data_IF_579827634068
#
_entry.id   IF_579827634068
#
_cell.length_a   1.000
_cell.length_b   1.000
_cell.length_c   1.000
_cell.angle_alpha   90.00
_cell.angle_beta   90.00
_cell.angle_gamma   90.00
#
_symmetry.space_group_name_H-M   'P 1'
#
loop_
_entity.id
_entity.type
_entity.pdbx_description
1 polymer ?
#
# COMPACT_ATOMS: atom_id res chain seq x y z
N UNK A 1 97.31 -19.76 19.44
CA UNK A 1 96.11 -19.51 20.06
C UNK A 1 94.77 -18.98 19.00
N UNK A 2 94.16 -20.35 19.22
CA UNK A 2 92.74 -20.18 18.02
C UNK A 2 91.59 -19.81 18.69
N UNK A 3 91.13 -18.46 18.25
CA UNK A 3 89.63 -17.57 18.39
C UNK A 3 88.42 -18.82 17.84
N UNK A 4 87.81 -19.39 18.08
CA UNK A 4 86.27 -19.73 17.32
C UNK A 4 85.45 -18.99 17.49
N UNK A 5 85.05 -18.26 16.38
CA UNK A 5 84.16 -17.27 16.06
C UNK A 5 82.78 -18.15 16.11
N UNK A 6 81.36 -17.95 17.17
CA UNK A 6 80.52 -18.73 17.30
C UNK A 6 79.58 -18.18 15.96
N UNK A 7 79.07 -18.71 15.07
CA UNK A 7 77.43 -17.99 14.51
C UNK A 7 76.36 -18.88 14.84
N UNK A 8 75.95 -17.83 15.28
CA UNK A 8 74.28 -17.80 16.15
C UNK A 8 73.58 -18.17 14.53
N UNK A 9 72.77 -19.19 14.60
CA UNK A 9 71.46 -19.35 13.38
C UNK A 9 70.46 -18.28 13.42
N UNK A 10 70.68 -17.90 13.04
CA UNK A 10 68.70 -16.70 12.92
C UNK A 10 67.68 -17.27 11.94
N UNK A 11 67.68 -18.64 12.05
CA UNK A 11 66.74 -19.40 11.19
C UNK A 11 65.87 -19.78 11.89
N UNK A 12 65.11 -19.52 13.31
CA UNK A 12 64.09 -19.87 14.20
C UNK A 12 63.21 -18.60 14.48
N UNK A 13 63.83 -17.20 14.20
CA UNK A 13 62.77 -16.00 14.02
C UNK A 13 61.66 -15.81 12.70
N UNK A 14 62.09 -16.33 11.23
CA UNK A 14 61.37 -16.34 10.40
C UNK A 14 59.98 -17.31 10.48
N UNK A 15 60.32 -18.57 10.80
CA UNK A 15 59.26 -19.70 10.77
C UNK A 15 58.42 -19.32 11.71
N UNK A 16 58.76 -19.03 13.08
CA UNK A 16 57.51 -18.41 13.95
C UNK A 16 56.24 -17.14 12.87
N UNK A 17 57.22 -16.10 13.19
CA UNK A 17 56.55 -14.73 11.86
C UNK A 17 55.72 -15.73 11.02
N UNK A 18 55.66 -16.43 10.13
CA UNK A 18 55.04 -17.14 9.37
C UNK A 18 53.45 -18.52 9.50
N UNK A 19 54.19 -19.24 10.68
CA UNK A 19 52.99 -19.81 11.11
C UNK A 19 52.19 -19.05 12.04
N UNK A 20 52.28 -17.96 12.35
CA UNK A 20 51.28 -16.92 13.28
C UNK A 20 50.80 -16.32 12.29
N UNK A 21 50.90 -15.94 10.70
CA UNK A 21 50.31 -15.21 10.17
C UNK A 21 49.33 -16.01 9.44
N UNK A 22 49.52 -17.92 9.06
CA UNK A 22 48.37 -18.25 9.06
C UNK A 22 47.44 -18.59 9.76
N UNK A 23 47.63 -18.47 11.32
CA UNK A 23 46.75 -19.03 11.82
C UNK A 23 45.43 -17.91 12.01
N UNK A 24 45.79 -16.69 11.79
CA UNK A 24 44.85 -15.37 11.99
C UNK A 24 43.76 -15.39 10.35
N UNK A 25 44.10 -16.01 9.39
CA UNK A 25 43.22 -16.22 8.39
C UNK A 25 42.26 -17.50 8.27
N UNK A 26 42.18 -18.52 9.41
CA UNK A 26 41.54 -19.63 9.26
C UNK A 26 39.94 -19.27 10.07
N UNK A 27 39.69 -18.52 10.55
CA UNK A 27 38.29 -18.20 11.38
C UNK A 27 37.41 -17.04 11.26
N UNK A 28 37.66 -16.30 10.09
CA UNK A 28 36.88 -15.16 9.35
C UNK A 28 35.52 -15.57 8.40
N UNK A 29 35.79 -16.83 7.86
CA UNK A 29 35.05 -17.66 6.62
C UNK A 29 33.81 -18.40 7.10
N UNK A 30 34.24 -19.05 8.81
CA UNK A 30 32.98 -19.27 8.77
C UNK A 30 32.24 -18.36 10.12
N UNK A 31 32.08 -16.90 9.84
CA UNK A 31 31.69 -16.87 10.61
C UNK A 31 31.05 -14.92 9.81
N UNK A 32 31.13 -15.40 9.08
CA UNK A 32 30.70 -14.37 7.85
C UNK A 32 29.17 -15.27 7.06
N UNK A 33 28.06 -14.90 7.03
CA UNK A 33 27.27 -15.50 7.02
C UNK A 33 27.29 -15.76 4.74
N UNK A 34 27.15 -16.34 4.48
CA UNK A 34 27.39 -16.91 2.80
C UNK A 34 26.23 -15.87 2.04
N UNK A 35 25.78 -14.79 2.16
CA UNK A 35 25.12 -13.86 2.12
C UNK A 35 24.55 -13.07 3.23
N UNK A 36 25.01 -11.80 2.10
CA UNK A 36 24.76 -10.06 3.82
C UNK A 36 23.18 -9.62 3.17
N UNK A 37 22.63 -9.04 4.45
CA UNK A 37 21.27 -8.79 4.05
C UNK A 37 21.52 -7.09 2.94
N UNK A 38 20.65 -7.13 2.83
CA UNK A 38 20.95 -5.54 1.76
C UNK A 38 19.74 -5.33 1.51
N UNK A 39 19.68 -3.88 1.21
CA UNK A 39 18.54 -2.95 1.18
C UNK A 39 19.04 -2.46 -0.61
N UNK A 40 18.28 -2.82 -0.92
CA UNK A 40 18.52 -2.34 -2.65
C UNK A 40 18.62 -0.86 -3.06
N UNK A 41 19.42 -0.57 -3.24
CA UNK A 41 19.60 1.38 -3.92
C UNK A 41 18.38 1.40 -4.83
N UNK A 42 17.86 0.36 -5.52
CA UNK A 42 17.04 0.80 -7.05
C UNK A 42 15.69 0.18 -6.37
N UNK A 43 15.42 -0.10 -4.98
CA UNK A 43 14.05 -0.09 -4.71
C UNK A 43 13.47 0.97 -4.27
N UNK A 44 11.88 1.12 -5.13
CA UNK A 44 11.55 2.54 -5.00
C UNK A 44 9.98 2.34 -5.08
N UNK A 45 9.07 3.14 -4.66
CA UNK A 45 7.95 3.59 -5.09
C UNK A 45 7.29 3.98 -6.77
N UNK A 46 6.75 3.19 -7.47
CA UNK A 46 6.75 3.52 -8.41
C UNK A 46 5.84 4.70 -9.03
N UNK A 47 4.41 4.79 -7.86
CA UNK A 47 3.39 5.91 -7.82
C UNK A 47 4.20 6.94 -6.55
N UNK A 48 4.35 8.12 -6.77
CA UNK A 48 4.52 9.32 -5.51
C UNK A 48 3.28 9.66 -5.19
N UNK A 49 1.64 9.88 -6.12
CA UNK A 49 1.00 10.83 -6.25
C UNK A 49 -0.39 10.14 -6.66
N UNK A 50 -1.39 9.94 -5.48
CA UNK A 50 -2.52 9.15 -5.59
C UNK A 50 -3.54 10.18 -5.34
N UNK A 51 -4.89 10.06 -5.93
CA UNK A 51 -5.96 10.39 -6.21
C UNK A 51 -6.98 9.57 -5.91
N UNK A 52 -7.24 8.89 -4.52
CA UNK A 52 -8.57 8.35 -4.35
C UNK A 52 -9.58 8.72 -4.00
N UNK A 53 -10.89 7.92 -4.35
CA UNK A 53 -11.99 8.73 -4.12
C UNK A 53 -12.30 8.41 -2.72
N UNK A 54 -12.91 9.34 -1.98
CA UNK A 54 -13.47 9.38 -0.41
C UNK A 54 -14.38 8.76 -0.10
N UNK A 55 -15.06 8.00 0.99
CA UNK A 55 -16.24 7.70 1.47
C UNK A 55 -16.32 5.86 0.88
N UNK A 56 -14.79 5.26 0.19
CA UNK A 56 -14.67 3.95 0.04
C UNK A 56 -13.51 3.08 0.27
N UNK A 57 -13.09 1.91 0.77
CA UNK A 57 -11.93 1.53 1.13
C UNK A 57 -11.01 1.56 0.03
N UNK A 58 -9.93 2.25 -0.33
CA UNK A 58 -9.05 2.30 -1.39
C UNK A 58 -7.54 1.67 -1.11
N UNK A 59 -7.31 0.76 -1.76
CA UNK A 59 -5.90 -0.05 -1.34
C UNK A 59 -5.31 0.09 -2.83
N UNK A 60 -4.62 0.95 -2.81
CA UNK A 60 -2.78 1.22 -3.75
C UNK A 60 -1.93 0.19 -3.54
N UNK A 61 -2.32 -1.09 -4.56
CA UNK A 61 -1.57 -2.35 -4.58
C UNK A 61 -0.57 -1.58 -5.51
N UNK A 62 0.58 -2.71 -5.71
CA UNK A 62 1.89 -2.59 -6.78
C UNK A 62 2.27 -1.83 -6.78
N UNK A 63 2.59 -1.40 -5.92
CA UNK A 63 3.41 0.70 -5.76
C UNK A 63 4.86 0.55 -5.17
N UNK A 64 4.81 -0.90 -5.13
CA UNK A 64 6.90 -0.84 -4.92
C UNK A 64 7.60 -2.38 -5.52
N UNK A 65 7.99 -1.53 -6.04
CA UNK A 65 9.71 -1.98 -6.20
C UNK A 65 10.53 -3.08 -5.71
N UNK A 66 10.75 -3.50 -4.91
CA UNK A 66 11.48 -4.10 -3.94
C UNK A 66 13.06 -4.69 -4.22
N UNK A 67 13.12 -4.49 -5.90
CA UNK A 67 14.31 -5.13 -6.30
C UNK A 67 15.18 -6.36 -5.60
N UNK A 68 16.76 -6.13 -5.21
CA UNK A 68 17.16 -7.28 -4.63
C UNK A 68 17.43 -7.10 -3.23
N UNK A 69 16.12 -6.14 -2.81
CA UNK A 69 16.22 -6.21 -1.29
C UNK A 69 15.99 -7.67 -0.87
N UNK A 70 16.60 -7.95 0.53
CA UNK A 70 16.35 -9.12 1.33
C UNK A 70 15.18 -8.41 2.05
N UNK A 71 14.12 -10.06 2.29
CA UNK A 71 13.00 -10.05 2.33
C UNK A 71 12.52 -10.64 4.05
N UNK A 72 11.79 -10.09 5.30
CA UNK A 72 10.70 -9.06 4.72
C UNK A 72 11.23 -7.75 4.96
N UNK A 73 10.56 -6.90 4.47
CA UNK A 73 10.45 -5.53 4.20
C UNK A 73 9.25 -5.06 5.33
N UNK A 74 9.34 -3.78 6.02
CA UNK A 74 8.56 -3.23 6.97
C UNK A 74 8.62 -2.08 6.45
N UNK A 75 7.41 -1.38 6.51
CA UNK A 75 6.72 -0.27 6.20
C UNK A 75 6.40 0.56 6.73
N UNK A 76 6.25 1.67 6.83
CA UNK A 76 5.92 2.59 8.39
C UNK A 76 5.74 3.95 7.74
N UNK A 77 4.44 4.74 8.46
CA UNK A 77 4.25 6.09 7.46
C UNK A 77 5.05 6.51 8.59
N UNK A 78 5.79 7.25 7.92
CA UNK A 78 7.16 8.51 9.36
C UNK A 78 6.35 9.74 9.40
N UNK A 79 5.49 10.64 8.17
CA UNK A 79 5.48 11.96 8.84
C UNK A 79 3.91 11.80 7.72
N UNK A 80 2.86 12.70 8.23
CA UNK A 80 2.15 13.08 7.28
C UNK A 80 1.58 14.56 8.15
N UNK A 81 1.67 15.26 7.10
CA UNK A 81 1.21 16.91 6.80
C UNK A 81 0.44 17.11 5.72
N UNK A 82 -0.69 18.46 6.00
CA UNK A 82 -1.45 19.28 4.91
C UNK A 82 -0.43 19.41 3.96
N UNK A 83 -0.99 19.86 2.66
CA UNK A 83 0.04 20.45 1.76
C UNK A 83 0.41 21.81 2.31
N UNK A 84 -0.24 22.54 3.14
CA UNK A 84 0.64 24.07 3.35
C UNK A 84 1.43 23.80 4.53
N UNK A 85 1.75 22.23 5.15
CA UNK A 85 2.49 22.60 6.24
C UNK A 85 2.10 21.87 7.34
N UNK A 86 0.66 22.30 7.87
CA UNK A 86 0.05 22.09 8.75
C UNK A 86 -0.40 20.49 8.98
N UNK A 87 -0.59 20.42 10.45
CA UNK A 87 -0.74 18.88 11.30
C UNK A 87 -2.00 18.30 10.42
N UNK A 88 -2.04 17.03 10.12
CA UNK A 88 -2.97 16.38 9.19
C UNK A 88 -3.87 15.12 10.41
N UNK A 89 -4.33 16.29 11.73
CA UNK A 89 -4.87 14.94 12.60
C UNK A 89 -6.00 14.00 11.84
N UNK A 90 -6.55 14.06 11.13
CA UNK A 90 -8.16 13.33 10.73
C UNK A 90 -7.43 12.64 9.26
N UNK A 91 -6.10 12.58 9.09
CA UNK A 91 -5.60 11.15 8.93
C UNK A 91 -5.27 10.36 9.63
N UNK A 92 -4.02 11.10 11.19
CA UNK A 92 -2.87 10.01 12.03
C UNK A 92 -3.98 10.11 12.95
N UNK A 93 -4.90 10.73 13.34
CA UNK A 93 -5.85 9.98 14.60
C UNK A 93 -6.46 8.46 14.29
N UNK A 94 -6.73 8.31 15.47
CA UNK A 94 -7.43 6.78 14.61
C UNK A 94 -9.35 6.44 15.18
N UNK A 95 -9.83 6.02 14.54
CA UNK A 95 -11.09 6.19 13.59
C UNK A 95 -11.22 4.79 13.73
N UNK A 96 -12.43 4.09 14.38
CA UNK A 96 -13.34 3.09 14.07
C UNK A 96 -13.88 2.25 12.90
N UNK A 97 -12.66 1.72 11.84
CA UNK A 97 -12.80 1.46 10.90
C UNK A 97 -13.42 0.37 10.74
N UNK A 98 -14.11 -0.39 9.79
CA UNK A 98 -14.28 -1.27 9.90
C UNK A 98 -13.89 -2.89 8.47
N UNK A 99 -13.37 -3.66 9.06
CA UNK A 99 -12.22 -4.47 8.70
C UNK A 99 -12.99 -6.00 8.84
N UNK A 100 -12.31 -6.80 8.08
CA UNK A 100 -12.73 -8.56 8.00
C UNK A 100 -11.98 -9.00 9.19
N UNK A 101 -12.53 -9.70 9.71
CA UNK A 101 -11.55 -10.75 11.18
C UNK A 101 -11.56 -11.78 10.26
N UNK A 102 -12.69 -12.65 9.54
CA UNK A 102 -12.67 -13.64 9.22
C UNK A 102 -12.32 -13.23 7.61
N UNK A 103 -12.26 -14.40 6.32
CA UNK A 103 -12.10 -14.46 4.86
C UNK A 103 -13.22 -14.80 4.93
N UNK A 104 -13.66 -13.97 3.75
CA UNK A 104 -15.02 -14.16 2.79
C UNK A 104 -15.08 -15.34 1.81
N UNK A 105 -15.53 -16.52 2.40
CA UNK A 105 -15.29 -17.73 1.23
C UNK A 105 -16.11 -17.88 -0.02
N UNK A 106 -17.18 -17.31 -0.22
CA UNK A 106 -17.86 -17.24 -0.97
C UNK A 106 -19.09 -18.69 -0.99
N UNK A 107 -18.75 -19.07 0.59
CA UNK A 107 -20.02 -20.07 0.82
C UNK A 107 -20.87 -19.70 1.60
N UNK A 108 -21.14 -18.07 2.24
CA UNK A 108 -21.79 -17.91 2.82
C UNK A 108 -23.84 -17.63 2.27
N UNK A 109 -24.34 -18.32 3.04
CA UNK A 109 -25.95 -18.01 2.55
C UNK A 109 -26.65 -17.03 2.82
N UNK A 110 -26.21 -15.88 3.90
CA UNK A 110 -27.07 -14.86 4.31
C UNK A 110 -25.56 -13.75 4.85
N UNK A 111 -26.47 -12.87 4.72
CA UNK A 111 -26.02 -11.25 4.65
C UNK A 111 -25.60 -11.57 6.36
N UNK A 112 -26.00 -12.00 7.21
CA UNK A 112 -25.87 -12.42 8.85
C UNK A 112 -24.55 -12.93 8.85
N UNK A 113 -23.91 -13.77 8.05
CA UNK A 113 -22.69 -14.87 8.19
C UNK A 113 -22.08 -13.57 7.44
N UNK A 114 -22.11 -12.95 6.44
CA UNK A 114 -21.09 -12.61 5.84
C UNK A 114 -20.67 -11.02 7.01
N UNK A 115 -21.87 -10.28 7.65
CA UNK A 115 -21.31 -9.57 8.20
C UNK A 115 -20.88 -10.02 10.14
N UNK A 116 -21.14 -10.98 10.21
CA UNK A 116 -20.27 -11.75 11.59
C UNK A 116 -19.00 -11.82 11.22
N UNK A 117 -18.40 -11.86 10.08
CA UNK A 117 -16.95 -12.18 9.51
C UNK A 117 -16.16 -10.40 9.79
N UNK A 118 -17.37 -9.42 10.14
CA UNK A 118 -16.66 -8.16 10.36
C UNK A 118 -16.54 -7.29 11.64
N UNK A 119 -15.46 -6.67 11.60
CA UNK A 119 -15.97 -6.09 13.26
C UNK A 119 -15.42 -5.05 12.72
N UNK A 120 -15.08 -4.04 13.86
CA UNK A 120 -14.41 -2.70 14.06
C UNK A 120 -13.17 -2.56 14.57
N UNK A 121 -12.18 -2.08 13.76
CA UNK A 121 -10.78 -1.47 14.74
C UNK A 121 -10.69 -0.11 14.78
N UNK A 122 -9.77 0.26 15.80
CA UNK A 122 -9.23 1.82 15.69
C UNK A 122 -8.35 1.80 15.02
N UNK A 123 -8.10 2.71 13.76
CA UNK A 123 -7.22 2.89 12.95
C UNK A 123 -7.04 4.41 12.31
N UNK A 124 -5.89 4.34 11.89
CA UNK A 124 -5.78 5.81 11.29
C UNK A 124 -5.96 5.56 9.46
N UNK A 125 -6.52 6.62 9.70
CA UNK A 125 -7.81 7.22 7.98
C UNK A 125 -6.58 6.82 6.92
N UNK A 126 -5.28 7.62 7.49
CA UNK A 126 -4.08 6.93 6.03
C UNK A 126 -3.26 6.03 6.59
N UNK A 127 -2.86 4.47 6.10
CA UNK A 127 -2.00 3.55 6.61
C UNK A 127 -1.38 3.24 5.54
N UNK A 128 -0.32 2.42 5.18
CA UNK A 128 0.87 1.70 4.80
C UNK A 128 0.79 0.14 5.32
N UNK A 129 0.41 -0.58 4.54
CA UNK A 129 0.57 -2.12 4.89
C UNK A 129 2.12 -2.61 5.60
N UNK A 130 2.17 -3.00 6.26
CA UNK A 130 3.47 -3.37 7.19
C UNK A 130 4.34 -4.02 6.03
N UNK A 131 4.00 -5.33 5.41
CA UNK A 131 4.98 -6.17 4.56
C UNK A 131 4.90 -5.71 2.75
N UNK A 132 3.94 -5.25 2.55
CA UNK A 132 3.74 -5.71 1.06
C UNK A 132 3.89 -3.36 0.59
N UNK A 133 4.02 -2.75 1.48
CA UNK A 133 4.18 -1.37 1.35
C UNK A 133 2.99 -0.38 0.19
N UNK A 134 1.80 -1.28 0.08
CA UNK A 134 0.00 -1.11 0.17
C UNK A 134 -0.49 0.09 0.29
N UNK A 135 -0.81 1.02 -0.06
CA UNK A 135 -1.16 2.48 0.63
C UNK A 135 -2.86 2.28 1.17
N UNK A 136 -3.25 2.33 2.12
CA UNK A 136 -4.27 2.71 2.27
C UNK A 136 -5.11 3.62 2.85
N UNK A 137 -6.48 3.95 1.84
CA UNK A 137 -7.57 4.73 2.50
C UNK A 137 -8.48 4.07 3.04
N UNK A 138 -8.77 4.35 4.41
CA UNK A 138 -9.85 4.12 4.58
C UNK A 138 -11.30 4.56 4.30
N UNK A 139 -12.59 4.03 4.04
CA UNK A 139 -13.79 4.53 4.12
C UNK A 139 -14.54 5.41 4.79
N UNK A 140 -13.58 5.84 6.26
CA UNK A 140 -14.56 7.00 6.55
C UNK A 140 -13.79 8.19 7.11
N UNK A 141 -13.01 8.12 5.29
CA UNK A 141 -12.52 9.21 4.96
C UNK A 141 -13.95 9.90 4.67
N UNK A 142 -13.74 10.81 4.66
CA UNK A 142 -15.56 11.56 4.05
C UNK A 142 -14.39 13.17 3.51
N UNK A 143 -14.90 13.94 2.66
CA UNK A 143 -14.58 14.90 2.23
C UNK A 143 -15.33 16.29 3.62
N UNK A 144 -16.40 15.99 4.30
CA UNK A 144 -17.25 16.61 5.65
C UNK A 144 -15.70 17.08 6.68
N UNK A 145 -14.51 16.39 6.42
CA UNK A 145 -13.34 16.99 7.25
C UNK A 145 -11.92 17.04 6.64
N UNK A 146 -12.19 15.74 5.73
CA UNK A 146 -10.54 15.15 4.89
C UNK A 146 -10.65 16.48 4.02
N UNK A 147 -9.32 16.78 3.76
CA UNK A 147 -9.24 17.62 2.28
C UNK A 147 -9.25 17.13 1.05
N UNK A 148 -9.90 17.43 0.14
CA UNK A 148 -10.39 16.92 -1.10
C UNK A 148 -10.32 17.56 -2.34
N UNK A 149 -10.06 17.53 -3.52
CA UNK A 149 -9.85 17.96 -4.85
C UNK A 149 -11.13 19.51 -4.11
N UNK A 150 -10.84 20.29 -4.26
CA UNK A 150 -9.93 21.32 -5.46
C UNK A 150 -9.14 21.97 -4.12
N UNK A 151 -8.85 21.16 -2.63
CA UNK A 151 -7.66 21.36 -2.23
C UNK A 151 -5.76 20.88 -2.65
N UNK A 152 -5.05 20.99 -2.41
CA UNK A 152 -3.88 20.73 -2.85
C UNK A 152 -3.32 19.18 -1.91
N UNK A 153 -4.38 18.82 -0.98
CA UNK A 153 -4.73 17.71 -0.14
C UNK A 153 -3.07 17.45 1.02
N UNK A 154 -2.39 16.32 0.92
CA UNK A 154 -1.78 16.15 1.95
C UNK A 154 -0.44 15.48 1.27
N UNK A 155 0.89 15.79 2.23
CA UNK A 155 1.86 15.63 1.87
C UNK A 155 2.40 14.06 2.60
N UNK A 156 3.25 12.89 2.36
CA UNK A 156 2.76 11.93 3.65
C UNK A 156 4.87 11.29 3.34
N UNK A 157 5.19 10.73 4.33
CA UNK A 157 6.65 9.92 4.23
C UNK A 157 5.94 8.77 4.46
N UNK A 158 7.36 7.87 4.19
CA UNK A 158 7.41 6.41 4.01
C UNK A 158 8.84 5.96 3.82
N UNK A 159 8.69 5.40 5.47
CA UNK A 159 10.02 4.43 5.66
C UNK A 159 9.61 3.56 5.31
N UNK A 160 10.97 2.44 4.68
CA UNK A 160 11.14 1.04 4.67
C UNK A 160 11.78 0.68 5.58
N UNK A 161 12.17 -0.72 6.06
CA UNK A 161 13.33 -0.86 6.81
C UNK A 161 13.26 -2.49 6.17
N UNK A 162 14.36 -2.92 6.69
CA UNK A 162 15.02 -4.85 6.43
C UNK A 162 16.08 -4.60 7.43
N UNK A 163 16.47 -6.11 7.21
CA UNK A 163 17.71 -6.69 8.14
C UNK A 163 18.75 -5.75 7.47
N UNK A 164 18.58 -5.67 6.62
CA UNK A 164 19.95 -4.72 5.44
C UNK A 164 20.07 -3.33 5.64
N UNK A 165 19.03 -2.47 6.26
CA UNK A 165 19.13 -1.45 6.20
C UNK A 165 17.99 -0.57 6.10
N UNK A 166 17.62 0.94 5.39
CA UNK A 166 16.69 1.06 6.07
C UNK A 166 16.48 2.42 4.83
N UNK A 167 15.46 2.71 4.17
CA UNK A 167 15.34 3.92 3.17
C UNK A 167 14.23 4.99 3.46
N UNK A 168 14.24 5.97 3.46
CA UNK A 168 13.05 7.19 3.84
C UNK A 168 12.38 7.56 2.45
N UNK A 169 11.56 7.22 1.67
CA UNK A 169 11.06 7.61 0.85
C UNK A 169 9.69 9.38 0.78
N UNK A 170 9.77 10.31 0.47
CA UNK A 170 9.29 11.52 0.70
C UNK A 170 8.72 12.34 -0.29
N UNK A 171 7.39 12.82 0.30
CA UNK A 171 7.09 13.99 -1.02
C UNK A 171 5.88 13.12 -1.88
N UNK A 172 5.24 11.99 -0.91
CA UNK A 172 4.37 11.56 -1.11
C UNK A 172 3.20 12.54 -1.52
N UNK A 173 2.05 12.29 -2.29
CA UNK A 173 0.74 13.11 -2.64
C UNK A 173 -0.48 12.49 -2.77
N UNK A 174 -1.48 12.72 -1.65
CA UNK A 174 -2.17 12.33 -1.41
C UNK A 174 -3.62 13.29 -1.76
N UNK A 175 -3.85 13.78 -2.77
CA UNK A 175 -5.25 14.33 -2.85
C UNK A 175 -6.32 13.64 -3.60
N UNK A 176 -7.19 13.56 -2.17
CA UNK A 176 -8.31 12.45 -2.80
C UNK A 176 -9.16 13.40 -3.33
N UNK A 177 -10.33 12.72 -4.00
CA UNK A 177 -11.33 13.03 -4.45
C UNK A 177 -12.57 12.88 -3.78
N UNK A 178 -13.59 14.33 -4.06
CA UNK A 178 -14.91 13.87 -3.43
C UNK A 178 -15.45 12.70 -3.29
N UNK A 179 -16.03 12.17 -2.57
CA UNK A 179 -17.01 10.87 -2.56
C UNK A 179 -18.32 11.09 -3.97
N UNK A 180 -18.75 10.26 -4.12
CA UNK A 180 -19.59 9.89 -5.14
C UNK A 180 -20.36 8.58 -5.17
N UNK A 181 -21.20 8.32 -5.47
CA UNK A 181 -22.57 7.16 -4.99
C UNK A 181 -21.84 6.11 -5.97
N UNK A 182 -21.27 6.43 -6.95
CA UNK A 182 -21.38 5.68 -8.44
C UNK A 182 -20.12 5.84 -9.58
N UNK A 183 -19.90 5.31 -10.39
CA UNK A 183 -18.57 5.11 -10.96
C UNK A 183 -19.00 4.81 -12.63
N UNK A 184 -19.64 5.69 -13.85
CA UNK A 184 -19.40 7.04 -13.66
C UNK A 184 -20.38 7.63 -13.36
N UNK A 185 -20.01 9.26 -12.52
CA UNK A 185 -20.81 9.58 -11.94
C UNK A 185 -20.90 11.18 -12.63
N UNK A 186 -22.48 11.74 -12.44
CA UNK A 186 -23.34 12.38 -12.95
C UNK A 186 -22.40 13.90 -11.99
N UNK A 187 -22.03 13.89 -10.67
CA UNK A 187 -21.66 14.82 -9.93
C UNK A 187 -20.10 15.18 -10.62
N UNK A 188 -20.19 16.39 -10.30
CA UNK A 188 -18.97 17.09 -10.32
C UNK A 188 -18.06 17.16 -9.52
N UNK A 189 -17.00 16.68 -9.76
CA UNK A 189 -15.49 16.12 -9.20
C UNK A 189 -15.04 17.33 -7.90
N UNK A 190 -15.78 18.96 -8.50
CA UNK A 190 -14.81 19.72 -7.74
C UNK A 190 -15.65 20.65 -6.37
N UNK A 191 -17.22 20.77 -7.51
CA UNK A 191 -17.94 21.15 -6.66
C UNK A 191 -18.67 20.46 -5.89
N UNK A 192 -18.91 18.99 -5.80
CA UNK A 192 -20.12 18.00 -5.52
C UNK A 192 -21.24 18.37 -5.80
N UNK A 193 -21.52 19.43 -6.94
CA UNK A 193 -23.35 19.16 -7.11
C UNK A 193 -23.21 18.30 -8.46
N UNK A 194 -24.31 17.68 -8.32
CA UNK A 194 -25.22 16.59 -9.04
C UNK A 194 -25.37 17.85 -10.47
N UNK A 195 -24.61 17.06 -11.66
CA UNK A 195 -25.09 17.68 -12.97
C UNK A 195 -26.15 17.23 -13.32
N UNK A 196 -26.87 17.90 -14.46
CA UNK A 196 -28.39 17.54 -14.93
C UNK A 196 -27.78 16.90 -16.23
N UNK A 197 -26.49 16.14 -16.48
CA UNK A 197 -26.41 14.93 -17.08
C UNK A 197 -26.47 13.66 -16.71
N UNK A 198 -26.77 13.00 -17.33
CA UNK A 198 -27.28 11.45 -16.71
C UNK A 198 -25.80 10.91 -18.11
N UNK A 199 -25.08 9.45 -17.13
CA UNK A 199 -24.37 8.38 -17.95
C UNK A 199 -25.51 7.92 -18.80
N UNK A 200 -25.08 7.88 -19.95
CA UNK A 200 -25.89 6.56 -20.61
C UNK A 200 -24.87 5.99 -21.15
N UNK A 201 -24.95 4.34 -20.75
CA UNK A 201 -23.91 3.82 -21.40
C UNK A 201 -24.64 3.32 -22.95
N UNK A 202 -23.32 3.14 -24.07
CA UNK A 202 -23.93 2.47 -25.44
C UNK A 202 -24.59 1.72 -25.61
N UNK A 203 -23.92 0.65 -24.62
CA UNK A 203 -24.75 -0.46 -24.71
C UNK A 203 -24.64 -1.13 -23.34
N UNK A 204 -25.82 -1.86 -23.11
CA UNK A 204 -25.71 -3.00 -21.58
C UNK A 204 -25.92 -4.00 -22.19
N UNK A 205 -25.33 -5.15 -21.54
CA UNK A 205 -25.38 -6.67 -21.96
C UNK A 205 -25.36 -7.69 -20.60
N UNK A 206 -26.30 -8.57 -20.81
CA UNK A 206 -26.08 -9.18 -19.53
C UNK A 206 -26.85 -8.91 -18.25
N UNK A 207 -28.01 -8.43 -18.76
CA UNK A 207 -28.72 -7.72 -17.38
C UNK A 207 -30.54 -8.16 -17.56
N UNK A 208 -30.97 -8.60 -16.70
CA UNK A 208 -32.34 -8.53 -16.41
C UNK A 208 -32.97 -7.44 -16.36
N UNK A 209 -34.44 -7.30 -16.47
CA UNK A 209 -35.20 -6.22 -16.48
C UNK A 209 -36.13 -6.90 -15.52
N UNK A 210 -36.39 -6.75 -14.59
CA UNK A 210 -37.47 -6.60 -13.92
C UNK A 210 -39.13 -7.02 -14.28
N UNK A 211 -39.62 -8.00 -14.23
CA UNK A 211 -40.96 -8.46 -14.36
C UNK A 211 -40.83 -9.38 -15.50
N UNK A 212 -39.55 -9.78 -16.32
CA UNK A 212 -39.03 -10.63 -17.31
C UNK A 212 -38.54 -11.94 -17.20
N UNK A 213 -38.31 -13.07 -17.63
CA UNK A 213 -37.50 -14.78 -17.66
C UNK A 213 -36.71 -14.14 -18.42
N UNK A 214 -36.31 -13.07 -18.85
CA UNK A 214 -35.55 -13.37 -20.24
C UNK A 214 -33.80 -12.25 -20.06
N UNK A 215 -33.08 -13.04 -20.56
CA UNK A 215 -31.65 -12.20 -20.89
C UNK A 215 -31.56 -10.84 -21.63
N UNK A 216 -31.29 -10.05 -21.60
CA UNK A 216 -31.33 -8.76 -22.80
C UNK A 216 -29.99 -8.57 -23.41
N UNK A 217 -29.94 -8.59 -24.69
CA UNK A 217 -28.79 -8.99 -25.29
C UNK A 217 -28.59 -6.90 -25.70
N UNK A 218 -29.92 -6.26 -25.96
CA UNK A 218 -29.57 -4.32 -25.97
C UNK A 218 -31.18 -4.35 -25.12
N UNK A 219 -30.86 -3.26 -24.74
CA UNK A 219 -32.16 -2.41 -24.21
C UNK A 219 -32.42 -0.85 -24.95
N UNK A 220 -33.68 -0.69 -24.70
CA UNK A 220 -33.93 0.87 -25.24
C UNK A 220 -33.06 1.77 -24.74
N UNK A 221 -33.07 2.97 -24.72
CA UNK A 221 -32.58 4.23 -23.89
C UNK A 221 -33.61 4.46 -22.58
N UNK A 222 -34.56 4.21 -22.30
CA UNK A 222 -34.99 4.59 -21.40
C UNK A 222 -34.82 3.11 -20.49
N UNK A 223 -34.58 1.69 -20.48
CA UNK A 223 -34.71 0.73 -19.90
C UNK A 223 -33.02 0.98 -19.44
N UNK A 224 -32.53 1.16 -20.24
CA UNK A 224 -30.76 1.98 -20.28
C UNK A 224 -30.77 2.57 -19.56
N UNK A 225 -31.43 3.70 -18.98
CA UNK A 225 -31.25 4.84 -18.10
C UNK A 225 -31.88 4.00 -16.86
N UNK A 226 -32.98 3.44 -16.20
CA UNK A 226 -33.48 3.06 -15.62
C UNK A 226 -32.70 1.79 -14.98
N UNK A 227 -31.85 1.11 -15.46
CA UNK A 227 -31.17 0.12 -14.96
C UNK A 227 -30.34 0.02 -14.88
N UNK A 228 -29.25 0.98 -15.30
CA UNK A 228 -27.78 1.77 -15.20
C UNK A 228 -27.69 2.48 -13.92
N UNK A 229 -28.96 3.29 -13.49
CA UNK A 229 -29.13 3.69 -12.51
C UNK A 229 -29.08 3.07 -11.55
N UNK A 230 -30.44 2.09 -11.04
CA UNK A 230 -30.51 0.72 -10.28
C UNK A 230 -29.11 -0.16 -10.13
N UNK A 231 -28.56 -0.56 -11.24
CA UNK A 231 -27.96 -1.46 -10.84
C UNK A 231 -26.34 -1.12 -10.41
N UNK A 232 -25.88 0.26 -10.90
CA UNK A 232 -24.19 1.04 -10.55
C UNK A 232 -24.56 1.30 -8.90
N UNK A 233 -25.60 1.85 -8.78
CA UNK A 233 -25.66 1.99 -7.39
C UNK A 233 -25.69 0.95 -6.22
N UNK A 234 -25.92 -0.56 -6.92
CA UNK A 234 -26.52 -1.41 -6.30
C UNK A 234 -24.60 -2.15 -6.47
N UNK A 235 -23.98 -2.40 -7.29
CA UNK A 235 -22.69 -2.74 -6.87
C UNK A 235 -22.16 -1.68 -6.45
N UNK A 236 -22.21 -0.24 -6.23
CA UNK A 236 -21.06 0.43 -5.67
C UNK A 236 -21.39 0.11 -3.70
N UNK A 237 -23.04 -0.63 -3.84
CA UNK A 237 -23.26 -1.20 -2.15
C UNK A 237 -22.84 -2.18 -1.33
N UNK A 238 -22.36 -3.14 -2.84
CA UNK A 238 -21.72 -4.36 -2.91
C UNK A 238 -20.17 -4.51 -2.65
N UNK A 239 -19.58 -3.10 -3.25
CA UNK A 239 -18.01 -2.81 -3.15
C UNK A 239 -17.95 -2.37 -1.40
N UNK A 240 -18.78 -1.40 -1.04
CA UNK A 240 -18.79 -0.84 0.39
C UNK A 240 -19.77 -2.16 1.68
N UNK A 241 -20.32 -3.31 0.95
CA UNK A 241 -20.02 -4.61 1.44
C UNK A 241 -18.79 -5.21 1.72
#
# INVERSE_FOLDING_TARGET
IMEMKRKRNNICGWCIGVLGGCLLQSCVDNFLPESLDSFDKDAAFTQTMYRPVLGRNNILSDNFSAGNSTQPLTFTISRVVRHDGGEAPELTDEFPVRVWKSPYLGTETSLEEIEAKRGYENRSLLQVRKHSGEVILWANARSSFVKCDPDSGYIFDIRAVNSGGWKEYTGFRLIPKRERDYEPTSMDELTGVITEDFVHPLSVRGMYKEGTSGFFGVMNEEDIKAVSYTHLRAHETLRHL
#
